data_IF_385016058030
#
_entry.id   IF_385016058030
#
_cell.length_a   1.000
_cell.length_b   1.000
_cell.length_c   1.000
_cell.angle_alpha   90.00
_cell.angle_beta   90.00
_cell.angle_gamma   90.00
#
_symmetry.space_group_name_H-M   'P 1'
#
loop_
_entity.id
_entity.type
_entity.pdbx_description
1 polymer ?
#
# COMPACT_ATOMS: atom_id res chain seq x y z
N UNK A 1 6.69 30.17 -58.66
CA UNK A 1 6.19 31.11 -57.95
C UNK A 1 4.64 30.99 -56.93
N UNK A 2 4.17 29.66 -57.57
CA UNK A 2 2.88 29.62 -57.27
C UNK A 2 2.69 29.12 -55.44
N UNK A 3 3.90 28.67 -54.89
CA UNK A 3 3.77 28.07 -53.50
C UNK A 3 3.90 28.95 -52.26
N UNK A 4 4.77 29.97 -53.04
CA UNK A 4 4.85 31.29 -52.08
C UNK A 4 4.09 32.15 -51.30
N UNK A 5 2.93 31.94 -52.80
CA UNK A 5 1.76 32.93 -51.96
C UNK A 5 0.95 32.47 -50.93
N UNK A 6 0.72 30.86 -51.02
CA UNK A 6 -0.10 30.22 -49.97
C UNK A 6 0.48 29.89 -48.67
N UNK A 7 1.88 30.30 -48.66
CA UNK A 7 2.49 30.22 -46.93
C UNK A 7 2.23 31.30 -46.20
N UNK A 8 2.19 32.83 -47.45
CA UNK A 8 2.13 33.86 -46.69
C UNK A 8 0.89 34.49 -46.18
N UNK A 9 -0.58 33.81 -46.71
CA UNK A 9 -1.57 33.84 -46.22
C UNK A 9 -1.77 32.51 -45.42
N UNK A 10 -1.67 31.73 -45.02
CA UNK A 10 -1.69 31.03 -43.66
C UNK A 10 -1.42 31.66 -42.82
N UNK A 11 -0.02 32.57 -43.11
CA UNK A 11 0.49 32.57 -41.51
C UNK A 11 -0.25 33.87 -41.36
N UNK A 12 -0.24 34.57 -42.05
CA UNK A 12 -1.48 36.20 -42.03
C UNK A 12 -2.74 35.49 -41.04
N UNK A 13 -3.47 34.38 -41.18
CA UNK A 13 -4.55 34.18 -40.91
C UNK A 13 -4.44 33.42 -39.71
N UNK A 14 -3.14 32.93 -39.27
CA UNK A 14 -2.71 32.55 -37.63
C UNK A 14 -2.41 33.42 -36.48
N UNK A 15 -1.89 34.36 -37.25
CA UNK A 15 -2.07 35.82 -36.57
C UNK A 15 -2.85 36.77 -36.32
N UNK A 16 -3.60 36.25 -37.18
CA UNK A 16 -5.04 36.95 -36.82
C UNK A 16 -5.73 36.64 -35.76
N UNK A 17 -6.21 35.43 -35.59
CA UNK A 17 -6.88 34.82 -34.89
C UNK A 17 -6.33 34.47 -32.73
N UNK A 18 -4.60 35.00 -33.09
CA UNK A 18 -3.96 35.29 -31.85
C UNK A 18 -4.39 36.25 -31.27
N UNK A 19 -4.54 37.64 -32.26
CA UNK A 19 -4.93 39.09 -31.57
C UNK A 19 -6.36 39.06 -31.07
N UNK A 20 -7.42 38.28 -31.47
CA UNK A 20 -8.44 38.09 -30.86
C UNK A 20 -8.95 37.74 -29.83
N UNK A 21 -7.54 36.77 -28.86
CA UNK A 21 -7.77 35.74 -28.10
C UNK A 21 -7.44 36.66 -26.43
N UNK A 22 -6.88 37.94 -26.84
CA UNK A 22 -6.32 38.75 -25.88
C UNK A 22 -7.57 39.66 -24.80
N UNK A 23 -8.49 40.08 -25.03
CA UNK A 23 -9.71 40.84 -24.68
C UNK A 23 -10.46 40.51 -23.92
N UNK A 24 -10.49 39.71 -23.31
CA UNK A 24 -11.86 39.77 -22.15
C UNK A 24 -11.13 39.81 -20.36
N UNK A 25 -10.72 40.37 -19.83
CA UNK A 25 -10.27 40.72 -18.17
C UNK A 25 -10.94 42.09 -17.77
N UNK A 26 -12.16 42.19 -17.98
CA UNK A 26 -12.65 43.49 -17.77
C UNK A 26 -12.64 42.96 -15.69
N UNK A 27 -11.33 43.65 -14.95
CA UNK A 27 -11.81 43.50 -13.09
C UNK A 27 -12.98 44.69 -12.95
N UNK A 28 -14.10 44.18 -12.33
CA UNK A 28 -14.86 45.15 -11.60
C UNK A 28 -14.32 45.51 -10.60
N UNK A 29 -14.43 46.75 -9.23
CA UNK A 29 -13.73 46.73 -7.87
C UNK A 29 -15.17 46.88 -7.23
N UNK A 30 -15.01 46.03 -6.10
CA UNK A 30 -15.90 46.30 -5.46
C UNK A 30 -17.18 45.77 -5.11
N UNK A 31 -17.08 44.27 -4.12
CA UNK A 31 -18.22 43.99 -3.20
C UNK A 31 -17.55 43.58 -1.95
N UNK A 32 -17.10 43.95 -0.63
CA UNK A 32 -17.21 43.23 0.39
C UNK A 32 -18.00 42.61 1.39
N UNK A 33 -17.78 41.29 1.47
CA UNK A 33 -18.32 40.28 2.09
C UNK A 33 -17.85 40.54 3.30
N UNK A 34 -19.02 40.55 3.67
CA UNK A 34 -19.15 41.11 5.41
C UNK A 34 -19.20 40.32 5.55
N UNK A 35 -18.24 39.51 6.80
CA UNK A 35 -18.17 38.49 7.19
C UNK A 35 -19.45 38.17 8.45
N UNK A 36 -20.37 37.66 8.58
CA UNK A 36 -21.27 37.47 9.61
C UNK A 36 -20.70 36.51 10.63
N UNK A 37 -20.47 37.29 11.51
CA UNK A 37 -19.66 36.60 12.97
C UNK A 37 -21.03 35.75 13.61
N UNK A 38 -21.65 34.43 13.50
CA UNK A 38 -22.59 34.23 14.18
C UNK A 38 -21.97 33.72 16.05
N UNK A 39 -22.03 34.61 16.47
CA UNK A 39 -21.67 34.56 18.23
C UNK A 39 -22.59 34.00 18.80
N UNK A 40 -22.30 32.85 18.49
CA UNK A 40 -23.24 31.56 19.77
C UNK A 40 -23.13 32.05 21.16
N UNK A 41 -24.53 32.56 21.36
CA UNK A 41 -24.79 32.72 23.09
C UNK A 41 -24.61 31.55 23.72
N UNK A 42 -23.65 31.56 24.38
CA UNK A 42 -23.47 30.44 25.73
C UNK A 42 -24.83 30.93 26.60
N UNK A 43 -25.90 30.33 26.81
CA UNK A 43 -26.86 30.56 27.91
C UNK A 43 -26.95 29.79 28.92
N UNK A 44 -25.79 30.37 30.07
CA UNK A 44 -25.88 29.63 31.44
C UNK A 44 -27.02 29.60 31.92
N UNK A 45 -27.68 28.02 31.92
CA UNK A 45 -28.64 27.84 32.96
C UNK A 45 -27.71 27.65 34.34
N UNK A 46 -28.52 28.00 35.58
CA UNK A 46 -27.84 27.10 36.70
C UNK A 46 -28.18 26.16 36.81
N UNK A 47 -27.38 25.50 37.58
CA UNK A 47 -27.47 23.84 38.07
C UNK A 47 -28.06 24.20 39.38
N UNK A 48 -29.34 23.66 39.61
CA UNK A 48 -29.44 23.99 41.23
C UNK A 48 -29.13 22.67 41.62
N UNK A 49 -28.44 23.15 42.87
CA UNK A 49 -27.84 22.52 43.83
C UNK A 49 -28.64 21.41 45.09
N UNK A 50 -28.80 20.14 44.74
CA UNK A 50 -29.81 19.43 45.21
C UNK A 50 -29.09 19.16 46.93
N UNK A 51 -29.64 19.95 47.90
CA UNK A 51 -29.36 19.58 49.41
C UNK A 51 -29.25 18.07 49.99
N UNK A 52 -28.36 17.80 50.21
CA UNK A 52 -28.31 16.07 50.83
C UNK A 52 -29.27 15.65 52.01
N UNK A 53 -30.14 15.13 52.27
CA UNK A 53 -31.36 14.72 52.99
C UNK A 53 -30.38 13.86 53.58
N UNK A 54 -29.81 14.36 55.25
CA UNK A 54 -29.34 13.47 56.07
C UNK A 54 -30.65 12.34 56.69
N UNK A 55 -30.28 11.31 56.47
CA UNK A 55 -30.95 10.04 56.92
C UNK A 55 -30.21 9.85 58.36
N UNK A 56 -30.91 9.82 59.39
CA UNK A 56 -30.10 9.56 61.14
C UNK A 56 -30.31 8.19 60.98
N UNK A 57 -29.43 6.71 60.56
CA UNK A 57 -29.57 5.66 60.79
C UNK A 57 -28.61 5.47 61.97
N UNK A 58 -29.11 4.85 63.41
CA UNK A 58 -28.45 4.71 63.98
C UNK A 58 -27.43 3.11 63.95
N UNK A 59 -26.62 3.76 64.49
CA UNK A 59 -24.90 3.81 64.11
C UNK A 59 -24.59 1.90 65.35
N UNK A 60 -23.93 1.00 64.75
CA UNK A 60 -24.24 -0.11 65.25
C UNK A 60 -22.70 -0.06 65.32
N UNK A 61 -21.96 -0.84 66.63
CA UNK A 61 -20.67 -0.55 66.45
C UNK A 61 -20.20 -2.17 66.32
N UNK A 62 -19.18 -1.81 65.31
CA UNK A 62 -18.31 -2.58 64.32
C UNK A 62 -17.79 -3.92 65.16
N UNK A 63 -17.93 -5.25 65.16
CA UNK A 63 -17.46 -5.90 65.55
C UNK A 63 -15.83 -6.60 65.37
N UNK A 64 -15.28 -6.48 66.72
CA UNK A 64 -13.79 -6.95 66.10
C UNK A 64 -13.56 -7.39 64.66
N UNK A 65 -12.69 -6.77 64.22
CA UNK A 65 -12.11 -7.33 62.67
C UNK A 65 -10.78 -8.46 63.34
N UNK A 66 -11.07 -9.21 62.19
CA UNK A 66 -9.57 -10.28 61.88
C UNK A 66 -8.70 -9.43 61.50
N UNK A 67 -7.19 -9.77 62.66
CA UNK A 67 -5.87 -9.55 61.44
C UNK A 67 -5.86 -9.46 60.12
N UNK A 68 -5.59 -8.49 59.22
CA UNK A 68 -5.57 -9.00 57.92
C UNK A 68 -4.44 -9.32 57.60
N UNK A 69 -4.83 -10.79 57.20
CA UNK A 69 -3.89 -11.64 56.49
C UNK A 69 -3.29 -11.01 55.04
N UNK A 70 -2.12 -10.48 55.37
CA UNK A 70 -0.80 -9.99 54.26
C UNK A 70 -1.25 -10.26 53.05
N UNK A 71 -2.31 -10.33 52.00
CA UNK A 71 -2.20 -10.89 50.40
C UNK A 71 -0.36 -10.30 50.13
N UNK A 72 0.11 -11.12 49.85
CA UNK A 72 1.46 -10.71 49.43
C UNK A 72 0.95 -10.45 47.80
N UNK A 73 1.19 -8.37 47.93
CA UNK A 73 1.07 -8.09 46.50
C UNK A 73 1.48 -8.59 45.29
N UNK A 74 1.12 -8.99 44.21
CA UNK A 74 2.12 -9.83 43.12
C UNK A 74 2.33 -8.74 42.75
N UNK A 75 3.58 -8.34 42.50
CA UNK A 75 3.52 -6.93 41.71
C UNK A 75 3.74 -7.06 40.38
N UNK A 76 3.29 -6.08 39.89
CA UNK A 76 2.55 -6.08 38.62
C UNK A 76 3.51 -6.67 37.52
N UNK A 77 3.51 -7.75 37.02
CA UNK A 77 3.99 -8.04 35.73
C UNK A 77 4.75 -6.82 35.23
N UNK A 78 5.78 -6.57 34.45
CA UNK A 78 6.04 -5.31 33.64
C UNK A 78 5.55 -5.65 32.25
N UNK A 79 4.49 -4.86 31.98
CA UNK A 79 3.74 -4.58 30.87
C UNK A 79 5.12 -5.08 29.17
N UNK A 80 4.47 -6.04 28.55
CA UNK A 80 5.68 -6.38 27.61
C UNK A 80 5.66 -4.81 26.66
N UNK A 81 7.17 -4.78 27.03
CA UNK A 81 7.30 -3.01 25.90
C UNK A 81 7.19 -3.79 24.73
N UNK A 82 6.67 -3.03 23.77
CA UNK A 82 6.38 -3.40 22.14
C UNK A 82 7.84 -3.36 21.55
N UNK A 83 8.04 -4.79 21.17
CA UNK A 83 9.30 -4.81 20.64
C UNK A 83 9.36 -4.12 19.03
N UNK A 84 10.39 -2.99 18.80
CA UNK A 84 10.24 -2.48 17.95
C UNK A 84 12.00 -2.69 17.57
N UNK A 85 12.37 -2.95 16.15
CA UNK A 85 13.54 -2.27 15.36
C UNK A 85 13.77 -1.19 15.59
N UNK A 86 14.72 -0.28 16.06
CA UNK A 86 15.30 0.79 15.79
C UNK A 86 15.62 1.41 14.63
N UNK A 87 16.33 0.19 14.30
CA UNK A 87 17.27 0.45 12.83
C UNK A 87 16.35 0.84 11.67
N UNK A 88 15.51 -0.02 11.56
CA UNK A 88 14.19 0.45 10.27
C UNK A 88 13.59 1.60 10.39
N UNK A 89 13.67 2.88 11.77
CA UNK A 89 13.38 4.26 11.63
C UNK A 89 14.33 5.02 10.97
N UNK A 90 15.62 4.61 10.93
CA UNK A 90 16.75 5.17 10.44
C UNK A 90 16.74 5.26 9.19
N UNK A 91 16.08 4.16 8.72
CA UNK A 91 16.34 3.75 7.18
C UNK A 91 15.08 4.09 6.58
N UNK A 92 13.99 4.54 7.16
CA UNK A 92 12.72 4.88 6.86
C UNK A 92 12.61 5.74 7.80
N UNK A 93 12.59 6.98 7.68
CA UNK A 93 12.45 8.36 8.76
C UNK A 93 11.36 8.59 9.01
N UNK A 94 10.30 8.04 8.25
CA UNK A 94 8.61 8.34 8.59
C UNK A 94 8.09 7.47 8.31
N UNK A 95 8.99 6.30 8.39
CA UNK A 95 7.60 4.79 8.01
C UNK A 95 7.38 4.63 9.88
N UNK A 96 6.42 4.24 10.07
CA UNK A 96 5.61 3.50 11.14
C UNK A 96 6.06 1.78 10.85
N UNK A 97 6.18 0.85 11.81
CA UNK A 97 6.20 -0.21 11.33
C UNK A 97 5.23 -0.74 12.23
N UNK A 98 3.99 -1.85 11.75
CA UNK A 98 2.69 -2.21 12.24
C UNK A 98 2.57 -3.24 12.23
N UNK A 99 3.14 -4.30 13.32
CA UNK A 99 3.06 -5.94 13.06
C UNK A 99 1.55 -5.85 13.55
N UNK A 100 1.38 -7.18 12.48
CA UNK A 100 0.01 -7.73 12.77
C UNK A 100 -0.53 -8.57 13.67
N UNK A 101 -1.58 -8.32 14.22
CA UNK A 101 -2.20 -9.06 15.42
C UNK A 101 -2.33 -10.01 15.59
N UNK A 102 -1.39 -10.89 16.27
CA UNK A 102 -1.83 -12.12 16.43
C UNK A 102 -2.82 -12.57 17.43
N UNK A 103 -4.33 -12.95 17.40
CA UNK A 103 -5.15 -13.56 18.45
C UNK A 103 -4.17 -14.83 19.28
N UNK A 104 -4.18 -15.61 18.52
CA UNK A 104 -3.10 -16.81 19.16
C UNK A 104 -1.18 -16.67 19.49
N UNK A 105 -0.77 -16.63 20.51
CA UNK A 105 0.44 -16.03 21.31
C UNK A 105 1.37 -17.15 20.13
N UNK A 106 1.04 -18.63 20.37
CA UNK A 106 1.74 -19.73 20.05
C UNK A 106 1.46 -20.15 18.75
N UNK A 107 0.38 -19.43 17.83
CA UNK A 107 0.29 -19.30 16.50
C UNK A 107 1.41 -18.61 15.69
N UNK A 108 1.71 -17.35 16.50
CA UNK A 108 2.49 -16.31 16.02
C UNK A 108 3.80 -16.99 16.62
N UNK A 109 4.28 -17.57 17.10
CA UNK A 109 5.48 -18.02 17.90
C UNK A 109 5.98 -19.81 16.94
N UNK A 110 4.78 -20.15 16.55
CA UNK A 110 4.85 -21.42 15.06
C UNK A 110 5.34 -20.70 13.81
N UNK A 111 4.76 -19.98 13.79
CA UNK A 111 4.71 -19.41 11.87
C UNK A 111 6.12 -18.51 12.17
N UNK A 112 6.61 -17.64 13.36
CA UNK A 112 7.67 -16.87 13.58
C UNK A 112 9.22 -18.11 13.18
N UNK A 113 9.07 -18.90 14.06
CA UNK A 113 10.22 -20.10 14.47
C UNK A 113 9.72 -21.36 13.77
N UNK A 114 8.94 -21.75 13.21
CA UNK A 114 8.32 -23.06 13.15
C UNK A 114 8.95 -23.66 12.10
N UNK A 115 9.43 -25.03 11.53
CA UNK A 115 10.08 -25.80 10.75
C UNK A 115 9.04 -25.71 9.40
N UNK A 116 9.98 -25.84 7.96
CA UNK A 116 9.31 -24.87 7.14
C UNK A 116 8.75 -23.36 6.97
N UNK A 117 8.72 -22.85 7.77
CA UNK A 117 8.22 -21.47 7.59
C UNK A 117 9.73 -20.56 7.03
N UNK A 118 9.82 -19.32 6.60
CA UNK A 118 10.88 -18.61 6.26
C UNK A 118 11.68 -18.02 7.51
N UNK A 119 12.64 -18.28 7.48
CA UNK A 119 13.45 -17.65 8.25
C UNK A 119 13.37 -15.91 8.96
N UNK A 120 13.71 -15.41 9.88
CA UNK A 120 13.97 -14.26 10.47
C UNK A 120 14.92 -13.14 9.27
N UNK A 121 14.34 -12.29 9.18
CA UNK A 121 14.89 -11.19 7.59
C UNK A 121 14.43 -11.71 6.66
N UNK A 122 14.25 -12.55 6.12
CA UNK A 122 13.28 -13.08 5.01
C UNK A 122 12.37 -11.73 4.75
N UNK A 123 13.02 -10.77 3.04
CA UNK A 123 12.47 -9.52 2.81
C UNK A 123 11.74 -9.73 1.55
N UNK A 124 10.44 -8.98 1.37
CA UNK A 124 10.25 -8.84 0.22
C UNK A 124 9.58 -7.31 -0.31
N UNK A 125 10.64 -6.67 -1.21
CA UNK A 125 10.97 -5.61 -1.84
C UNK A 125 9.90 -5.20 -3.05
N UNK A 126 8.29 -4.73 -2.66
CA UNK A 126 7.38 -4.32 -3.98
C UNK A 126 7.80 -3.14 -4.68
N UNK A 127 7.86 -3.04 -5.93
CA UNK A 127 8.00 -2.36 -7.00
C UNK A 127 7.18 -2.43 -8.01
N UNK A 128 6.88 -0.61 -8.23
CA UNK A 128 5.74 -0.23 -8.96
C UNK A 128 6.82 -0.03 -10.64
N UNK A 129 5.67 -0.47 -11.46
CA UNK A 129 6.31 -0.10 -12.73
C UNK A 129 5.50 0.46 -13.64
N UNK A 130 5.16 1.32 -14.50
CA UNK A 130 4.38 2.34 -15.37
C UNK A 130 4.93 1.51 -16.99
N UNK A 131 6.06 2.73 -17.10
CA UNK A 131 6.31 2.51 -18.33
C UNK A 131 7.94 3.05 -18.43
N UNK A 132 8.68 1.96 -19.61
CA UNK A 132 10.23 2.14 -19.57
C UNK A 132 10.14 2.87 -20.70
N UNK A 133 10.93 3.92 -20.65
CA UNK A 133 11.81 4.66 -21.50
C UNK A 133 12.78 4.57 -22.22
N UNK A 134 12.41 4.22 -23.20
CA UNK A 134 14.22 4.19 -24.46
C UNK A 134 15.26 5.23 -24.14
N UNK A 135 16.04 4.56 -24.35
CA UNK A 135 17.93 5.01 -23.90
C UNK A 135 17.79 6.25 -24.91
N UNK A 136 18.60 7.25 -24.16
CA UNK A 136 18.53 8.97 -24.30
C UNK A 136 16.70 10.09 -24.46
N UNK A 137 16.09 9.22 -23.96
CA UNK A 137 14.65 9.59 -23.61
C UNK A 137 14.27 10.62 -22.86
N UNK A 138 13.95 11.49 -22.61
CA UNK A 138 14.00 12.41 -20.67
C UNK A 138 12.67 11.62 -20.55
N UNK A 139 12.35 11.76 -19.27
CA UNK A 139 11.55 11.18 -18.06
C UNK A 139 10.82 12.45 -17.71
N UNK A 140 9.67 12.62 -18.05
CA UNK A 140 8.46 13.12 -18.11
C UNK A 140 7.47 13.21 -16.73
N UNK A 141 7.77 12.26 -15.58
CA UNK A 141 7.40 11.72 -14.63
C UNK A 141 7.75 10.93 -13.55
N UNK A 142 7.46 10.56 -12.40
CA UNK A 142 7.88 9.26 -11.91
C UNK A 142 7.59 8.32 -12.21
N UNK A 143 6.11 8.12 -12.57
CA UNK A 143 5.85 6.94 -13.63
C UNK A 143 6.73 5.92 -14.57
N UNK A 144 7.31 6.80 -15.06
CA UNK A 144 8.55 6.58 -15.94
C UNK A 144 9.79 6.25 -15.56
N UNK A 145 10.68 4.97 -16.18
CA UNK A 145 11.53 4.86 -15.90
C UNK A 145 12.83 4.55 -17.15
N UNK A 146 14.21 4.95 -17.07
CA UNK A 146 14.95 4.98 -18.01
C UNK A 146 15.13 3.47 -18.42
N UNK A 147 15.58 3.09 -19.65
CA UNK A 147 15.82 1.74 -20.03
C UNK A 147 17.00 1.17 -19.28
N UNK A 148 18.07 1.83 -19.25
CA UNK A 148 18.88 1.73 -18.97
C UNK A 148 19.05 1.60 -17.25
N UNK A 149 18.49 2.38 -16.31
CA UNK A 149 17.85 2.00 -14.79
C UNK A 149 17.33 0.95 -14.85
N UNK A 150 16.01 0.61 -15.59
CA UNK A 150 15.60 -0.67 -15.40
C UNK A 150 16.60 -2.14 -15.14
N UNK A 151 17.66 -1.87 -16.63
CA UNK A 151 18.16 -2.96 -17.23
C UNK A 151 19.40 -3.07 -15.91
N UNK A 152 19.73 -1.95 -15.31
CA UNK A 152 20.27 -2.02 -13.99
C UNK A 152 19.90 -2.63 -13.18
N UNK A 153 18.76 -2.36 -13.11
CA UNK A 153 17.82 -2.86 -11.67
C UNK A 153 17.56 -4.15 -11.51
N UNK A 154 17.46 -5.04 -12.74
CA UNK A 154 17.16 -6.15 -13.19
C UNK A 154 18.35 -7.24 -12.88
N UNK A 155 19.62 -6.33 -13.29
CA UNK A 155 20.95 -6.83 -13.27
C UNK A 155 21.10 -6.80 -11.87
N UNK A 156 21.26 -5.63 -11.23
CA UNK A 156 21.33 -5.80 -9.61
C UNK A 156 20.60 -6.51 -9.09
N UNK A 157 19.66 -6.99 -9.10
CA UNK A 157 18.96 -7.81 -8.79
C UNK A 157 19.00 -9.37 -8.50
N UNK A 158 18.81 -9.85 -10.02
CA UNK A 158 20.00 -10.71 -9.94
C UNK A 158 21.41 -10.90 -9.71
N UNK A 159 22.12 -10.27 -9.83
CA UNK A 159 23.52 -10.14 -8.62
C UNK A 159 23.79 -10.61 -7.27
N UNK A 160 23.02 -10.12 -6.18
CA UNK A 160 22.23 -10.23 -5.15
C UNK A 160 21.37 -11.43 -4.75
N UNK A 161 21.11 -11.84 -5.88
CA UNK A 161 19.92 -13.44 -5.06
C UNK A 161 18.72 -12.71 -5.17
N UNK A 162 17.91 -11.78 -5.23
CA UNK A 162 17.13 -11.48 -5.21
C UNK A 162 15.97 -12.84 -6.55
N UNK A 163 15.18 -12.40 -5.69
CA UNK A 163 13.87 -13.96 -6.74
C UNK A 163 13.03 -12.80 -6.89
N UNK A 164 12.07 -13.61 -7.69
CA UNK A 164 10.24 -12.76 -7.66
C UNK A 164 9.77 -13.72 -6.92
N UNK A 165 8.53 -13.41 -6.37
CA UNK A 165 7.37 -13.92 -6.18
C UNK A 165 5.58 -14.02 -6.70
N UNK A 166 4.98 -14.28 -6.75
CA UNK A 166 3.80 -14.29 -7.15
C UNK A 166 2.91 -13.54 -5.89
N UNK A 167 1.80 -12.73 -6.24
CA UNK A 167 0.70 -12.71 -5.14
C UNK A 167 0.30 -13.21 -4.10
N UNK A 168 0.76 -14.85 -4.78
CA UNK A 168 0.05 -15.95 -3.83
C UNK A 168 0.75 -16.53 -2.86
N UNK A 169 2.18 -16.03 -2.91
CA UNK A 169 3.18 -16.94 -2.18
C UNK A 169 3.31 -15.55 -1.19
N UNK A 170 3.10 -14.21 -1.92
CA UNK A 170 3.16 -13.18 -1.01
C UNK A 170 2.10 -12.92 0.06
N UNK A 171 0.67 -13.22 -0.04
CA UNK A 171 0.13 -13.86 0.95
C UNK A 171 -0.01 -14.80 1.57
N UNK A 172 0.10 -15.87 1.67
CA UNK A 172 1.08 -17.04 1.80
C UNK A 172 2.34 -16.92 3.02
N UNK A 173 2.99 -16.38 2.77
CA UNK A 173 4.36 -15.30 3.80
C UNK A 173 3.74 -14.38 4.37
N UNK A 174 2.73 -13.27 4.30
CA UNK A 174 2.25 -12.55 5.18
C UNK A 174 1.94 -12.98 6.45
N UNK A 175 0.26 -13.75 5.70
CA UNK A 175 -0.69 -14.55 6.90
C UNK A 175 0.09 -15.63 7.28
N UNK A 176 1.09 -16.14 7.25
CA UNK A 176 1.51 -17.41 7.70
C UNK A 176 2.86 -18.02 8.07
N UNK A 177 3.77 -17.37 7.47
CA UNK A 177 5.41 -17.17 7.30
C UNK A 177 5.61 -17.97 6.40
N UNK A 178 5.21 -18.36 5.22
CA UNK A 178 4.87 -19.46 4.22
C UNK A 178 6.93 -19.23 3.78
N UNK A 179 6.90 -20.42 3.26
CA UNK A 179 9.10 -20.18 2.49
C UNK A 179 7.84 -19.51 1.33
N UNK A 180 9.11 -18.67 0.68
CA UNK A 180 9.59 -17.49 0.03
C UNK A 180 11.22 -17.59 0.60
N UNK A 181 11.64 -16.87 -1.02
CA UNK A 181 13.14 -16.64 -0.88
C UNK A 181 13.75 -15.54 -0.17
N UNK A 182 14.46 -15.71 0.14
CA UNK A 182 15.10 -14.69 1.43
C UNK A 182 15.06 -13.38 1.04
N UNK A 183 15.79 -12.95 -0.08
CA UNK A 183 15.48 -11.47 -0.90
C UNK A 183 14.54 -12.16 -1.94
N UNK A 184 13.20 -11.79 -1.62
CA UNK A 184 12.08 -11.65 -2.47
C UNK A 184 11.98 -9.95 -2.91
N UNK A 185 11.07 -10.17 -4.33
CA UNK A 185 10.60 -9.23 -5.13
C UNK A 185 9.96 -9.21 -5.44
N UNK A 186 8.18 -8.33 -5.18
CA UNK A 186 7.23 -8.09 -6.18
C UNK A 186 7.19 -7.27 -7.47
N UNK A 187 7.42 -7.68 -8.31
CA UNK A 187 7.43 -6.54 -9.81
C UNK A 187 5.99 -6.43 -9.95
N UNK A 188 5.36 -5.29 -9.97
CA UNK A 188 3.95 -5.33 -10.07
C UNK A 188 3.77 -4.06 -11.36
N UNK A 189 3.55 -3.92 -12.59
CA UNK A 189 3.04 -3.26 -13.68
C UNK A 189 1.68 -3.05 -13.86
N UNK A 190 1.63 -1.45 -13.45
CA UNK A 190 0.33 -0.75 -13.16
C UNK A 190 -0.79 -0.61 -14.76
N UNK A 191 -1.89 -0.74 -14.86
CA UNK A 191 -2.39 -0.55 -16.23
C UNK A 191 -2.25 -1.78 -17.20
N UNK A 192 -2.56 -1.27 -18.26
CA UNK A 192 -2.94 -2.17 -19.17
C UNK A 192 -1.51 -2.15 -20.35
N UNK A 193 -0.42 -2.37 -19.78
CA UNK A 193 0.82 -1.98 -19.98
C UNK A 193 1.67 -3.50 -21.03
N UNK A 194 0.53 -3.91 -21.56
CA UNK A 194 1.10 -5.46 -22.11
C UNK A 194 1.89 -5.11 -23.06
N UNK A 195 2.54 -4.35 -23.89
CA UNK A 195 3.55 -4.28 -24.80
C UNK A 195 4.45 -3.76 -24.16
N UNK A 196 4.60 -3.21 -22.76
CA UNK A 196 6.34 -2.94 -22.02
C UNK A 196 6.56 -4.40 -21.20
N UNK A 197 5.59 -5.02 -20.93
CA UNK A 197 5.90 -6.36 -20.52
C UNK A 197 6.79 -7.38 -22.01
N UNK A 198 6.38 -7.23 -22.61
CA UNK A 198 7.18 -7.97 -24.12
C UNK A 198 8.22 -7.17 -24.54
N UNK A 199 8.17 -6.26 -24.48
CA UNK A 199 9.18 -5.56 -24.75
C UNK A 199 10.32 -5.42 -23.71
N UNK A 200 10.27 -5.76 -22.59
CA UNK A 200 11.39 -4.91 -21.79
C UNK A 200 10.84 -6.29 -20.56
N UNK A 201 9.83 -6.81 -20.21
CA UNK A 201 10.30 -7.77 -18.91
C UNK A 201 10.58 -9.75 -19.49
N UNK A 202 9.65 -10.01 -20.48
CA UNK A 202 9.84 -11.36 -20.96
C UNK A 202 11.07 -11.96 -21.00
N UNK A 203 11.77 -11.19 -21.19
CA UNK A 203 13.49 -11.58 -21.59
C UNK A 203 14.21 -11.83 -20.06
N UNK A 204 13.84 -11.28 -18.99
CA UNK A 204 14.06 -11.20 -17.67
C UNK A 204 13.07 -12.52 -17.02
N UNK A 205 11.88 -12.44 -17.16
CA UNK A 205 10.88 -13.08 -16.40
C UNK A 205 11.59 -14.95 -17.54
N UNK A 206 12.07 -14.65 -18.58
CA UNK A 206 12.29 -16.01 -19.26
C UNK A 206 13.91 -16.85 -18.80
N UNK A 207 14.93 -15.49 -18.84
CA UNK A 207 15.91 -16.08 -18.14
C UNK A 207 16.37 -15.99 -16.85
N UNK A 208 15.25 -16.05 -16.12
CA UNK A 208 15.42 -16.30 -14.48
C UNK A 208 14.75 -17.11 -13.75
N UNK A 209 13.59 -17.39 -14.64
CA UNK A 209 12.03 -17.96 -13.98
C UNK A 209 11.35 -17.37 -13.10
N UNK A 210 11.38 -15.89 -13.57
CA UNK A 210 11.17 -14.73 -12.87
C UNK A 210 9.66 -14.95 -13.10
N UNK A 211 8.61 -13.94 -12.20
CA UNK A 211 7.42 -13.69 -12.34
C UNK A 211 6.49 -12.24 -12.21
N UNK A 212 5.97 -11.73 -12.95
CA UNK A 212 5.35 -10.55 -12.95
C UNK A 212 4.18 -10.15 -12.45
N UNK A 213 3.45 -9.63 -11.73
CA UNK A 213 2.18 -9.13 -11.27
C UNK A 213 1.69 -8.10 -12.35
N UNK A 214 0.52 -8.25 -12.86
CA UNK A 214 -0.39 -7.67 -13.52
C UNK A 214 -0.94 -6.78 -12.91
N UNK A 215 -1.03 -5.34 -12.76
CA UNK A 215 -2.41 -4.43 -12.05
C UNK A 215 -3.06 -3.76 -13.30
N UNK A 216 -4.08 -4.76 -13.43
CA UNK A 216 -4.61 -4.44 -14.93
C UNK A 216 -6.47 -4.23 -14.71
N UNK A 217 -6.50 -3.24 -15.60
CA UNK A 217 -7.69 -2.40 -15.68
C UNK A 217 -8.48 -3.51 -16.36
N UNK A 218 -9.56 -4.17 -15.99
CA UNK A 218 -10.51 -4.82 -17.21
C UNK A 218 -11.25 -4.74 -17.52
N UNK A 219 -12.47 -3.59 -17.39
CA UNK A 219 -13.41 -3.25 -17.92
C UNK A 219 -13.21 -2.01 -19.24
N UNK A 220 -12.09 -1.78 -19.78
CA UNK A 220 -11.95 -1.53 -20.84
C UNK A 220 -10.87 -2.22 -21.93
N UNK A 221 -10.22 -3.61 -21.50
CA UNK A 221 -9.41 -4.49 -21.88
C UNK A 221 -10.61 -4.80 -23.25
N UNK A 222 -9.36 -5.33 -24.58
CA UNK A 222 -9.91 -5.32 -25.55
C UNK A 222 -9.39 -7.23 -25.74
N UNK A 223 -10.60 -7.79 -26.96
CA UNK A 223 -10.32 -8.70 -27.14
C UNK A 223 -8.87 -8.79 -27.84
N UNK A 224 -8.29 -7.85 -28.27
CA UNK A 224 -6.58 -8.23 -28.44
C UNK A 224 -5.73 -8.16 -27.66
N UNK A 225 -5.98 -7.30 -26.45
CA UNK A 225 -5.21 -7.17 -24.99
C UNK A 225 -4.98 -8.47 -24.70
N UNK A 226 -6.42 -9.03 -24.40
CA UNK A 226 -6.59 -10.47 -23.49
C UNK A 226 -5.52 -11.36 -24.49
N UNK A 227 -5.97 -11.65 -26.02
CA UNK A 227 -5.08 -12.48 -26.60
C UNK A 227 -3.74 -12.24 -26.86
N UNK A 228 -3.40 -11.25 -26.63
CA UNK A 228 -1.59 -10.74 -26.03
C UNK A 228 -1.52 -11.32 -24.79
N UNK A 229 -2.28 -10.67 -23.66
CA UNK A 229 -2.16 -11.45 -22.41
C UNK A 229 -2.26 -13.10 -22.51
N UNK A 230 -2.59 -13.70 -23.17
CA UNK A 230 -2.79 -15.14 -23.29
C UNK A 230 -1.51 -15.77 -23.99
N UNK A 231 -0.72 -15.15 -25.24
CA UNK A 231 0.25 -15.82 -25.57
C UNK A 231 1.65 -14.95 -24.49
N UNK A 232 1.65 -13.88 -23.97
CA UNK A 232 2.79 -13.79 -22.45
C UNK A 232 2.72 -14.83 -21.98
N UNK A 233 1.58 -15.16 -21.51
CA UNK A 233 1.33 -15.89 -20.11
C UNK A 233 1.38 -17.70 -20.34
N UNK A 234 2.34 -17.76 -21.52
CA UNK A 234 2.53 -19.16 -21.84
C UNK A 234 2.87 -20.39 -21.25
N UNK A 235 3.91 -19.63 -20.07
CA UNK A 235 5.15 -20.34 -19.06
C UNK A 235 4.12 -19.75 -17.72
N UNK A 236 2.85 -19.49 -17.49
CA UNK A 236 2.03 -18.85 -15.97
C UNK A 236 3.57 -17.66 -15.51
N UNK A 237 3.71 -16.97 -16.12
CA UNK A 237 4.72 -16.12 -15.27
C UNK A 237 4.17 -14.66 -15.04
N UNK A 238 2.80 -14.57 -15.82
CA UNK A 238 2.40 -13.42 -15.46
C UNK A 238 1.13 -13.68 -14.37
N UNK A 239 1.19 -12.81 -13.13
CA UNK A 239 0.22 -12.75 -12.06
C UNK A 239 -0.74 -12.10 -11.94
N UNK A 240 -1.82 -12.24 -12.94
CA UNK A 240 -2.61 -11.12 -13.00
C UNK A 240 -3.79 -10.86 -11.83
N UNK A 241 -3.90 -9.61 -11.51
CA UNK A 241 -4.63 -8.52 -10.03
C UNK A 241 -5.27 -7.76 -11.01
N UNK A 242 -6.34 -7.48 -9.52
CA UNK A 242 -7.43 -6.10 -10.28
C UNK A 242 -6.95 -4.93 -9.56
N UNK A 243 -6.56 -4.11 -10.82
CA UNK A 243 -6.51 -2.56 -11.17
C UNK A 243 -7.41 -1.58 -10.95
N UNK A 244 -8.71 -1.74 -10.09
CA UNK A 244 -10.03 -1.49 -10.62
C UNK A 244 -10.44 -2.06 -11.75
N UNK A 245 -12.05 -1.49 -12.21
CA UNK A 245 -12.82 -1.84 -13.90
C UNK A 245 -12.52 -1.37 -14.84
N UNK A 246 -12.46 0.62 -14.28
CA UNK A 246 -12.36 1.61 -15.40
C UNK A 246 -11.09 2.35 -14.87
N UNK A 247 -11.06 2.41 -13.87
CA UNK A 247 -9.36 3.32 -13.32
C UNK A 247 -9.79 4.41 -14.75
N UNK A 248 -10.70 5.17 -14.23
CA UNK A 248 -10.29 6.95 -15.06
C UNK A 248 -10.35 7.82 -13.75
N UNK A 249 -9.93 8.94 -14.25
CA UNK A 249 -10.17 10.08 -13.44
C UNK A 249 -11.26 10.28 -11.98
N UNK A 250 -12.43 9.92 -12.62
CA UNK A 250 -13.98 9.96 -11.95
C UNK A 250 -13.80 8.46 -10.71
N UNK A 251 -12.88 7.35 -10.89
CA UNK A 251 -12.88 6.14 -10.34
C UNK A 251 -11.64 6.27 -9.62
N UNK A 252 -11.08 7.31 -9.41
CA UNK A 252 -10.33 7.45 -8.20
C UNK A 252 -11.20 7.62 -6.98
N UNK A 253 -10.79 6.43 -6.07
CA UNK A 253 -11.73 6.39 -4.85
C UNK A 253 -11.26 7.63 -3.61
N UNK A 254 -12.03 8.01 -3.17
CA UNK A 254 -11.70 9.72 -2.15
C UNK A 254 -12.98 8.94 -1.56
N UNK A 255 -13.10 9.78 -0.60
CA UNK A 255 -14.27 10.58 0.33
C UNK A 255 -15.64 10.88 -0.24
N UNK A 256 -15.58 11.43 -1.23
CA UNK A 256 -16.51 11.87 -1.85
C UNK A 256 -16.87 11.04 -3.31
N UNK A 257 -16.29 9.88 -3.27
CA UNK A 257 -16.62 8.75 -4.23
C UNK A 257 -17.79 7.87 -4.08
N UNK A 258 -18.79 7.74 -4.50
CA UNK A 258 -20.00 6.66 -4.07
C UNK A 258 -20.15 5.44 -3.75
N UNK A 259 -20.76 4.85 -3.03
CA UNK A 259 -20.40 3.53 -3.00
C UNK A 259 -20.35 2.48 -4.02
N UNK A 260 -21.90 2.85 -4.90
CA UNK A 260 -22.13 2.12 -6.08
C UNK A 260 -20.84 2.35 -6.70
N UNK A 261 -20.00 3.17 -7.23
CA UNK A 261 -18.93 3.28 -7.69
C UNK A 261 -17.55 2.38 -7.12
N UNK A 262 -17.51 2.44 -5.64
CA UNK A 262 -16.36 1.56 -5.09
C UNK A 262 -16.63 0.60 -5.38
N UNK A 263 -18.05 -0.35 -5.41
CA UNK A 263 -18.74 -1.52 -5.86
C UNK A 263 -18.13 -2.33 -7.03
N UNK A 264 -18.34 -1.38 -8.33
CA UNK A 264 -17.96 -1.60 -9.58
C UNK A 264 -16.34 -1.81 -9.55
N UNK A 265 -15.86 -1.12 -8.88
CA UNK A 265 -14.55 -0.90 -9.00
C UNK A 265 -13.76 -2.36 -8.61
N UNK A 266 -14.52 -2.74 -7.48
CA UNK A 266 -13.58 -3.64 -6.83
C UNK A 266 -14.46 -5.01 -7.00
N UNK A 267 -15.31 -5.27 -7.67
CA UNK A 267 -16.60 -6.23 -7.71
C UNK A 267 -16.52 -6.79 -9.28
N UNK A 268 -16.47 -5.50 -10.51
CA UNK A 268 -16.21 -6.12 -11.20
C UNK A 268 -15.27 -7.02 -12.01
N UNK A 269 -13.95 -6.76 -11.54
CA UNK A 269 -12.59 -7.40 -12.12
C UNK A 269 -12.87 -8.43 -12.12
N UNK A 270 -13.18 -9.02 -10.94
CA UNK A 270 -12.87 -10.44 -10.37
C UNK A 270 -13.63 -11.38 -11.23
N UNK A 271 -14.73 -11.30 -11.97
CA UNK A 271 -14.84 -12.51 -13.07
C UNK A 271 -14.30 -12.43 -14.06
N UNK A 272 -14.12 -11.11 -14.67
CA UNK A 272 -12.67 -11.07 -15.83
C UNK A 272 -11.49 -11.68 -15.26
N UNK A 273 -11.19 -11.59 -14.44
CA UNK A 273 -10.23 -12.33 -14.28
C UNK A 273 -9.99 -13.56 -14.01
N UNK A 274 -11.30 -14.20 -13.23
CA UNK A 274 -11.19 -15.53 -13.08
C UNK A 274 -12.00 -16.44 -14.91
N UNK A 275 -12.11 -15.73 -15.51
CA UNK A 275 -12.22 -15.77 -16.89
C UNK A 275 -10.84 -16.07 -17.22
N UNK A 276 -9.89 -15.52 -16.92
CA UNK A 276 -8.57 -14.83 -18.58
C UNK A 276 -7.58 -15.78 -17.34
N UNK A 277 -7.64 -15.55 -16.46
CA UNK A 277 -6.37 -16.27 -15.35
C UNK A 277 -6.89 -17.93 -14.72
N UNK A 278 -7.93 -18.17 -14.50
CA UNK A 278 -8.43 -19.11 -13.77
C UNK A 278 -8.35 -19.71 -12.74
N UNK A 279 -8.05 -18.17 -12.12
CA UNK A 279 -8.33 -17.95 -10.31
C UNK A 279 -8.72 -16.49 -10.22
N UNK A 280 -9.30 -16.59 -8.81
CA UNK A 280 -9.54 -15.22 -8.32
C UNK A 280 -8.34 -14.44 -8.21
N UNK A 281 -8.51 -12.79 -8.36
CA UNK A 281 -7.75 -11.77 -7.53
C UNK A 281 -7.26 -11.69 -6.72
N UNK A 282 -6.33 -12.07 -5.78
CA UNK A 282 -5.95 -12.10 -4.31
C UNK A 282 -5.82 -10.35 -3.88
N UNK A 283 -5.52 -9.69 -4.66
CA UNK A 283 -4.60 -8.49 -4.23
C UNK A 283 -5.60 -7.62 -5.28
N UNK A 284 -5.71 -6.06 -4.40
CA UNK A 284 -6.36 -4.88 -4.95
C UNK A 284 -5.10 -4.00 -5.43
N UNK A 285 -5.36 -3.29 -6.13
CA UNK A 285 -4.11 -2.64 -6.62
C UNK A 285 -4.91 -0.95 -6.66
N UNK A 286 -4.39 -0.35 -5.30
CA UNK A 286 -5.02 0.93 -5.28
C UNK A 286 -5.02 1.42 -6.49
N UNK A 287 -6.11 2.03 -7.70
CA UNK A 287 -5.79 3.20 -8.56
C UNK A 287 -5.35 4.50 -7.67
N UNK A 288 -4.68 5.13 -8.32
CA UNK A 288 -3.74 6.19 -7.68
C UNK A 288 -3.26 6.28 -6.55
N UNK A 289 -3.40 4.63 -5.94
CA UNK A 289 -2.78 4.31 -4.44
C UNK A 289 -4.05 4.91 -4.05
N UNK A 290 -5.28 5.62 -4.05
CA UNK A 290 -6.19 5.96 -3.19
C UNK A 290 -7.03 5.12 -2.62
N UNK A 291 -7.23 5.12 -1.46
CA UNK A 291 -8.03 4.09 -0.58
C UNK A 291 -9.32 5.21 0.34
N UNK A 292 -10.23 4.48 1.17
CA UNK A 292 -11.10 5.26 1.90
C UNK A 292 -11.05 3.57 3.19
N UNK A 293 -11.43 3.97 4.19
CA UNK A 293 -11.75 3.16 5.11
C UNK A 293 -12.85 1.99 4.76
N UNK A 294 -14.01 2.65 4.08
CA UNK A 294 -15.07 2.09 3.53
C UNK A 294 -14.83 1.32 2.58
N UNK A 295 -13.91 1.34 1.85
CA UNK A 295 -13.68 0.56 0.09
C UNK A 295 -12.34 -0.25 0.67
N UNK A 296 -11.66 0.10 1.91
CA UNK A 296 -10.82 -1.27 2.33
C UNK A 296 -11.52 -2.16 2.84
N UNK A 297 -12.65 -1.76 3.81
CA UNK A 297 -14.03 -3.08 4.25
C UNK A 297 -14.60 -3.62 3.23
N UNK A 298 -14.60 -3.00 2.08
CA UNK A 298 -15.74 -3.37 0.87
C UNK A 298 -14.56 -4.55 -0.15
N UNK A 299 -13.19 -4.31 -0.09
CA UNK A 299 -12.43 -4.94 -0.72
C UNK A 299 -12.47 -6.50 0.34
N UNK A 300 -12.21 -6.53 1.30
CA UNK A 300 -12.15 -7.68 1.92
C UNK A 300 -13.66 -8.12 2.38
N UNK A 301 -14.82 -7.55 2.00
CA UNK A 301 -15.72 -8.59 1.63
C UNK A 301 -16.00 -9.02 0.23
N UNK A 302 -15.21 -7.96 -0.63
CA UNK A 302 -14.88 -8.32 -2.32
C UNK A 302 -13.85 -9.71 -2.01
N UNK A 303 -13.42 -10.40 -1.43
CA UNK A 303 -12.54 -11.26 -0.98
C UNK A 303 -11.12 -11.41 -1.20
N UNK A 304 -10.67 -9.47 -1.62
CA UNK A 304 -9.13 -9.31 -1.61
C UNK A 304 -8.41 -9.48 -0.39
N UNK A 305 -7.43 -10.40 -0.45
CA UNK A 305 -6.23 -10.34 0.99
C UNK A 305 -5.88 -9.79 1.35
N UNK A 306 -5.11 -9.04 0.21
CA UNK A 306 -4.12 -7.74 0.45
C UNK A 306 -4.62 -6.98 -1.05
N UNK A 307 -3.80 -5.61 -0.04
CA UNK A 307 -3.75 -4.24 -0.93
C UNK A 307 -3.05 -3.39 -1.24
N UNK A 308 -2.38 -2.70 -2.13
CA UNK A 308 -1.63 -2.15 -2.54
C UNK A 308 -1.62 -0.76 -2.90
N UNK A 309 -0.89 0.26 -2.23
CA UNK A 309 -0.61 1.61 -2.24
C UNK A 309 0.45 2.23 -3.13
N UNK A 310 0.35 3.72 -2.99
CA UNK A 310 1.92 3.93 -4.00
C UNK A 310 2.58 4.71 -3.39
N UNK A 311 2.60 4.68 -1.85
CA UNK A 311 3.65 4.91 -0.79
C UNK A 311 4.73 4.17 -0.72
N UNK A 312 5.94 4.70 -0.72
CA UNK A 312 7.25 4.27 -0.87
C UNK A 312 7.42 4.38 1.00
N UNK A 313 6.73 3.34 1.54
CA UNK A 313 7.58 3.70 3.28
C UNK A 313 8.40 2.45 3.98
N UNK A 314 9.00 1.11 2.62
CA UNK A 314 9.63 0.30 2.92
C UNK A 314 9.26 -1.16 2.88
N UNK A 315 10.55 -1.98 3.08
CA UNK A 315 10.77 -3.14 2.33
C UNK A 315 9.06 -4.03 3.14
N UNK A 316 8.87 -5.50 2.82
CA UNK A 316 7.90 -6.04 3.70
C UNK A 316 8.57 -7.40 4.65
N UNK A 317 7.78 -7.84 5.80
CA UNK A 317 8.35 -8.92 6.18
C UNK A 317 7.41 -9.06 7.15
N UNK A 318 7.33 -11.03 7.30
CA UNK A 318 6.74 -11.41 8.09
C UNK A 318 6.28 -10.70 9.25
N UNK A 319 4.88 -10.03 9.76
CA UNK A 319 4.93 -9.27 11.10
C UNK A 319 5.22 -7.50 10.78
N UNK A 320 5.86 -7.28 9.67
CA UNK A 320 6.23 -6.13 9.68
C UNK A 320 5.88 -5.46 8.18
N UNK A 321 5.13 -4.64 8.48
CA UNK A 321 4.45 -3.80 7.39
C UNK A 321 4.51 -2.13 7.43
N UNK A 322 5.01 -1.68 7.07
CA UNK A 322 5.74 -0.17 7.06
C UNK A 322 4.66 0.98 6.34
N UNK A 323 3.95 1.51 7.53
CA UNK A 323 2.69 2.61 6.97
C UNK A 323 3.54 3.70 7.79
N UNK A 324 2.28 4.87 6.88
CA UNK A 324 2.29 6.38 7.72
C UNK A 324 1.28 6.27 8.38
N UNK A 325 0.93 7.22 9.04
CA UNK A 325 -0.40 7.86 9.53
C UNK A 325 -1.59 7.18 8.88
N UNK A 326 -2.00 7.83 7.85
CA UNK A 326 -2.81 7.62 6.77
C UNK A 326 -3.26 6.40 6.84
N UNK A 327 -2.12 5.06 6.82
CA UNK A 327 -2.75 3.91 6.83
C UNK A 327 -2.43 3.05 7.85
N UNK A 328 -1.93 3.96 8.82
CA UNK A 328 -2.26 3.44 10.11
C UNK A 328 -3.53 3.51 10.60
N UNK A 329 -4.64 4.34 10.11
CA UNK A 329 -5.99 4.86 10.24
C UNK A 329 -6.55 3.82 9.66
N UNK A 330 -6.08 3.21 8.91
CA UNK A 330 -7.24 1.93 8.52
C UNK A 330 -7.48 0.91 9.36
N UNK A 331 -6.23 0.61 9.80
CA UNK A 331 -6.12 -0.31 11.63
C UNK A 331 -6.33 -1.85 10.30
N UNK A 332 -6.00 -1.74 9.06
CA UNK A 332 -6.17 -2.97 8.14
C UNK A 332 -4.25 -3.15 7.32
N UNK A 333 -3.28 -3.55 7.59
CA UNK A 333 -2.11 -2.88 7.42
C UNK A 333 -1.82 -4.08 5.90
N UNK A 334 -2.20 -4.97 5.97
CA UNK A 334 -2.38 -6.03 4.34
C UNK A 334 -3.11 -5.36 3.35
N UNK A 335 -4.04 -4.35 3.35
CA UNK A 335 -4.72 -3.89 2.42
C UNK A 335 -4.18 -2.52 1.55
N UNK A 336 -3.04 -2.47 2.60
CA UNK A 336 -2.78 -0.99 2.21
C UNK A 336 -1.17 -1.29 1.82
N UNK A 337 -0.69 -1.82 1.54
CA UNK A 337 1.32 -2.20 1.22
C UNK A 337 1.45 -1.37 0.64
N UNK A 338 2.80 -1.20 1.40
CA UNK A 338 4.00 0.17 0.05
C UNK A 338 4.11 -0.51 -1.08
N UNK A 339 4.70 0.37 -1.83
CA UNK A 339 5.31 0.06 -3.46
C UNK A 339 6.81 1.33 -3.69
N UNK A 340 7.45 0.76 -3.89
CA UNK A 340 8.51 1.58 -4.54
C UNK A 340 8.51 2.16 -5.63
N UNK A 341 8.85 3.24 -6.43
CA UNK A 341 8.72 3.39 -7.46
C UNK A 341 9.87 3.21 -8.49
N UNK A 342 10.05 2.56 -9.18
CA UNK A 342 10.91 2.05 -10.74
C UNK A 342 12.15 2.70 -10.90
N UNK A 343 12.04 3.87 -10.61
CA UNK A 343 12.93 5.03 -11.21
C UNK A 343 13.88 4.95 -9.30
N UNK A 344 13.38 4.42 -8.40
CA UNK A 344 14.59 4.37 -6.91
C UNK A 344 14.32 2.67 -6.59
N UNK A 345 14.21 1.80 -7.23
CA UNK A 345 14.14 0.37 -7.17
C UNK A 345 15.05 -0.32 -7.21
N UNK A 346 16.48 -0.11 -7.91
CA UNK A 346 17.98 -0.44 -6.98
C UNK A 346 17.99 -0.34 -5.80
N UNK A 347 18.29 0.74 -5.52
CA UNK A 347 18.40 1.84 -4.62
C UNK A 347 17.75 0.96 -3.20
N UNK A 348 16.41 0.45 -3.11
CA UNK A 348 15.55 -0.37 -2.06
C UNK A 348 15.87 -1.58 -2.24
N UNK A 349 16.60 -2.25 -3.26
CA UNK A 349 17.03 -3.69 -3.72
C UNK A 349 17.82 -3.20 -2.62
N UNK A 350 19.34 -2.69 -2.62
CA UNK A 350 20.02 -2.36 -2.26
C UNK A 350 20.16 -2.44 -0.35
N UNK A 351 19.79 -1.15 -0.11
CA UNK A 351 18.89 -0.99 1.61
C UNK A 351 17.90 -2.28 2.00
N UNK A 352 17.47 -3.01 1.08
CA UNK A 352 16.67 -4.54 1.59
C UNK A 352 17.77 -5.18 2.60
N UNK A 353 18.63 -5.60 1.36
CA UNK A 353 19.78 -6.53 1.72
C UNK A 353 20.48 -6.22 3.02
N UNK A 354 20.88 -5.15 3.26
CA UNK A 354 21.28 -4.47 4.71
C UNK A 354 20.34 -4.56 5.91
N UNK A 355 18.95 -4.72 5.69
CA UNK A 355 17.77 -4.46 6.21
C UNK A 355 17.67 -6.17 6.74
N UNK A 356 17.75 -6.65 5.80
CA UNK A 356 17.46 -8.23 5.66
C UNK A 356 18.63 -8.78 6.98
N UNK A 357 19.80 -8.54 6.38
CA UNK A 357 20.43 -9.24 7.35
C UNK A 357 20.66 -8.57 9.06
N UNK A 358 20.50 -7.05 9.06
CA UNK A 358 20.01 -7.34 10.24
C UNK A 358 19.01 -7.20 11.32
N UNK A 359 17.67 -7.50 10.21
CA UNK A 359 16.83 -8.33 11.31
C UNK A 359 16.93 -9.41 11.63
N UNK A 360 17.65 -10.64 10.49
CA UNK A 360 18.20 -11.82 11.12
C UNK A 360 19.04 -11.88 12.08
N UNK A 361 20.09 -11.00 12.37
CA UNK A 361 20.54 -10.97 13.22
C UNK A 361 20.00 -10.79 14.34
N UNK A 362 19.27 -9.23 14.49
CA UNK A 362 18.42 -8.97 15.46
C UNK A 362 17.36 -10.23 16.23
N UNK A 363 16.57 -10.44 15.63
CA UNK A 363 15.77 -12.01 15.61
C UNK A 363 16.25 -12.95 16.55
N UNK A 364 17.29 -13.43 16.31
CA UNK A 364 18.12 -14.46 16.60
C UNK A 364 18.82 -14.06 18.04
N UNK A 365 19.67 -13.18 18.18
CA UNK A 365 19.57 -12.37 19.43
C UNK A 365 19.05 -12.35 20.11
N UNK A 366 17.77 -11.85 20.14
CA UNK A 366 15.99 -11.62 20.71
C UNK A 366 15.67 -12.76 20.97
N UNK A 367 15.99 -14.19 20.27
CA UNK A 367 14.45 -15.12 20.39
C UNK A 367 13.93 -15.51 21.78
N UNK A 368 14.68 -15.62 22.80
CA UNK A 368 14.39 -15.81 23.92
C UNK A 368 13.26 -14.95 24.96
N UNK A 369 14.01 -13.50 24.17
CA UNK A 369 12.86 -12.16 24.74
C UNK A 369 11.68 -12.51 23.54
N UNK A 370 11.75 -12.84 22.65
CA UNK A 370 10.45 -13.31 21.73
C UNK A 370 9.35 -14.20 22.21
N UNK A 371 10.17 -15.47 22.67
CA UNK A 371 8.98 -16.27 23.66
C UNK A 371 8.75 -15.95 24.66
N UNK A 372 9.42 -15.15 25.66
CA UNK A 372 9.16 -14.44 27.09
C UNK A 372 7.78 -13.66 26.71
N UNK A 373 7.90 -12.67 25.73
CA UNK A 373 7.04 -11.64 25.54
C UNK A 373 5.79 -12.25 24.66
N UNK A 374 6.11 -13.13 23.96
CA UNK A 374 4.47 -13.78 23.30
C UNK A 374 3.59 -15.07 24.04
N UNK A 375 4.39 -15.84 25.56
CA UNK A 375 3.82 -16.36 26.51
C UNK A 375 3.16 -15.56 27.25
#
# INVERSE_FOLDING_TARGET
MKNRVVFQKVIFSLLLLMILGLSACNILPGQSLSIIQDTVQITNTPLQSATPVISKTPFKPPKPTEAPTIISSSTPSPTPTKFVLSSYEYIFKSTEIYPRTYQDTCEYLSNRWGKGKSEPGTIIVPIMYHSIRQSGRELQDNMQVSQEYFEYTMGYAKKMGFETITTQELVGFLYNNDPIPPLSMIMIIDDRRLGVVKDHFMKYLDENDWTLTLAYITGIATANEWNEFDRLNINNQLDLQAHGFLHNGETYITEFTSIEVIEHELYSPIPVIEEHAGRRPQAFIWPGGNFTMDSVQMAREAGYEVGFTVYSRGPLMYNWIPLGASEADINDPLMVLPRFWSNTAALYLERAVEISAEAKEFAYQNKANEYFWYQ
#
